data_IF_639266355077
#
_entry.id   IF_639266355077
#
_cell.length_a   1.000
_cell.length_b   1.000
_cell.length_c   1.000
_cell.angle_alpha   90.00
_cell.angle_beta   90.00
_cell.angle_gamma   90.00
#
_symmetry.space_group_name_H-M   'P 1'
#
loop_
_entity.id
_entity.type
_entity.pdbx_description
1 polymer ?
#
# COMPACT_ATOMS: atom_id res chain seq x y z
N UNK A 1 -5.15 -8.45 -15.02
CA UNK A 1 -4.59 -8.24 -13.59
C UNK A 1 -3.31 -7.65 -13.33
N UNK A 2 -2.93 -6.97 -12.48
CA UNK A 2 -1.90 -6.80 -11.95
C UNK A 2 -1.50 -7.24 -10.77
N UNK A 3 -0.29 -7.10 -10.21
CA UNK A 3 -0.10 -7.63 -9.10
C UNK A 3 0.70 -6.32 -8.32
N UNK A 4 -0.06 -6.27 -6.69
CA UNK A 4 0.63 -5.41 -5.94
C UNK A 4 1.47 -6.00 -4.98
N UNK A 5 2.42 -5.38 -4.38
CA UNK A 5 3.21 -5.25 -3.20
C UNK A 5 2.50 -4.32 -2.23
N UNK A 6 1.87 -4.96 -1.20
CA UNK A 6 1.03 -4.22 0.13
C UNK A 6 2.37 -4.33 1.18
N UNK A 7 2.31 -3.27 1.55
CA UNK A 7 3.32 -3.19 2.89
C UNK A 7 2.51 -2.47 3.99
N UNK A 8 2.18 -3.18 5.14
CA UNK A 8 1.78 -2.63 6.36
C UNK A 8 2.69 -2.28 7.32
N UNK A 9 2.48 -1.62 8.03
CA UNK A 9 3.86 -1.32 9.45
C UNK A 9 2.85 -0.42 10.29
N UNK A 10 1.88 -1.42 11.66
CA UNK A 10 1.72 -1.10 12.71
C UNK A 10 3.00 -0.11 13.59
N UNK A 11 1.99 0.88 13.53
CA UNK A 11 2.85 1.97 14.76
C UNK A 11 2.91 1.18 16.00
N UNK A 12 3.33 1.04 16.94
CA UNK A 12 3.32 0.60 18.61
C UNK A 12 2.58 2.24 19.13
N UNK A 13 1.72 2.95 18.79
CA UNK A 13 1.18 3.83 20.36
C UNK A 13 1.41 3.12 21.64
N UNK A 14 1.76 3.65 22.67
CA UNK A 14 2.57 3.30 23.72
C UNK A 14 1.50 2.17 24.42
N UNK A 15 0.16 2.66 24.27
CA UNK A 15 -0.78 1.94 25.63
C UNK A 15 -1.85 1.35 24.68
N UNK A 16 -1.50 1.22 23.17
CA UNK A 16 -2.81 0.29 22.72
C UNK A 16 -2.54 -0.64 21.43
N UNK A 17 -2.60 -1.95 21.34
CA UNK A 17 -2.69 -2.81 20.35
C UNK A 17 -3.89 -2.87 19.77
N UNK A 18 -3.56 -2.22 18.13
CA UNK A 18 -4.85 -1.98 17.93
C UNK A 18 -5.92 -3.33 17.03
N UNK A 19 -6.83 -3.49 17.01
CA UNK A 19 -7.34 -5.13 16.10
C UNK A 19 -7.24 -4.44 14.61
N UNK A 20 -6.68 -5.31 13.94
CA UNK A 20 -6.46 -6.14 12.86
C UNK A 20 -7.34 -6.77 11.78
N UNK A 21 -7.77 -7.79 12.64
CA UNK A 21 -8.15 -8.85 12.58
C UNK A 21 -8.94 -8.35 11.09
N UNK A 22 -10.12 -7.31 10.85
CA UNK A 22 -10.69 -7.01 9.30
C UNK A 22 -9.76 -6.83 8.45
N UNK A 23 -8.84 -6.21 8.74
CA UNK A 23 -7.01 -6.01 8.18
C UNK A 23 -7.04 -7.56 6.87
N UNK A 24 -6.77 -8.49 8.21
CA UNK A 24 -6.44 -10.02 8.40
C UNK A 24 -7.64 -10.58 7.00
N UNK A 25 -8.49 -10.27 7.35
CA UNK A 25 -9.58 -11.29 6.77
C UNK A 25 -9.74 -10.27 5.57
N UNK A 26 -9.59 -9.15 5.32
CA UNK A 26 -9.99 -8.76 3.96
C UNK A 26 -8.77 -9.10 2.81
N UNK A 27 -7.52 -9.13 3.56
CA UNK A 27 -6.19 -9.79 2.84
C UNK A 27 -6.64 -11.06 1.99
N UNK A 28 -6.92 -11.65 3.40
CA UNK A 28 -7.39 -13.35 3.06
C UNK A 28 -8.91 -13.84 2.24
N UNK A 29 -9.86 -12.43 2.72
CA UNK A 29 -10.68 -13.01 1.61
C UNK A 29 -10.13 -12.45 0.19
N UNK A 30 -9.32 -11.58 -0.11
CA UNK A 30 -8.76 -11.26 -1.53
C UNK A 30 -7.30 -12.21 -1.98
N UNK A 31 -7.40 -13.12 -1.48
CA UNK A 31 -6.40 -14.28 -1.42
C UNK A 31 -4.70 -13.68 -1.74
N UNK A 32 -4.87 -12.97 -0.86
CA UNK A 32 -3.53 -12.15 -0.65
C UNK A 32 -2.29 -13.24 -0.15
N UNK A 33 -1.27 -13.26 -0.88
CA UNK A 33 0.05 -13.99 0.22
C UNK A 33 0.42 -13.46 0.84
N UNK A 34 1.09 -13.80 1.88
CA UNK A 34 1.65 -13.10 3.10
C UNK A 34 3.02 -13.57 2.40
N UNK A 35 4.18 -12.62 2.51
CA UNK A 35 5.72 -13.27 1.85
C UNK A 35 6.34 -12.80 3.00
N UNK A 36 6.00 -11.57 3.58
CA UNK A 36 6.99 -10.98 5.11
C UNK A 36 6.01 -11.04 6.07
N UNK A 37 6.55 -10.50 7.30
CA UNK A 37 5.79 -10.02 8.00
C UNK A 37 4.96 -8.26 8.09
N UNK A 38 4.20 -8.19 7.76
CA UNK A 38 3.50 -6.85 7.27
C UNK A 38 3.50 -6.71 5.60
N UNK A 39 4.14 -7.87 4.93
CA UNK A 39 4.02 -7.79 2.61
C UNK A 39 3.06 -8.91 2.83
N UNK A 40 2.26 -8.33 1.82
CA UNK A 40 1.63 -9.17 1.31
C UNK A 40 1.89 -9.01 -0.29
N UNK A 41 1.72 -9.78 -1.08
CA UNK A 41 1.00 -10.26 -2.63
C UNK A 41 -0.40 -9.89 -2.75
N UNK A 42 -0.96 -8.98 -3.93
CA UNK A 42 -2.39 -9.25 -4.14
C UNK A 42 -2.21 -8.73 -5.47
N UNK A 43 -3.56 -9.56 -6.61
CA UNK A 43 -4.10 -9.92 -7.58
C UNK A 43 -5.06 -9.13 -7.84
N UNK A 44 -5.14 -7.74 -8.89
CA UNK A 44 -6.26 -6.96 -8.86
C UNK A 44 -6.52 -6.59 -10.40
N UNK A 45 -7.41 -6.60 -10.70
CA UNK A 45 -7.88 -5.23 -11.98
C UNK A 45 -8.33 -3.66 -11.63
N UNK A 46 -7.54 -3.18 -10.90
CA UNK A 46 -7.59 -1.85 -10.10
C UNK A 46 -6.03 -1.07 -10.63
N UNK A 47 -6.35 -0.05 -9.78
CA UNK A 47 -4.73 0.58 -9.78
C UNK A 47 -4.13 0.53 -8.14
N UNK A 48 -2.84 1.03 -8.29
CA UNK A 48 -2.20 0.94 -6.87
C UNK A 48 -2.91 2.16 -5.95
N UNK A 49 -3.52 3.08 -6.38
CA UNK A 49 -4.63 3.86 -5.67
C UNK A 49 -5.81 3.68 -5.78
N UNK A 50 -6.42 3.00 -6.05
CA UNK A 50 -7.50 2.21 -5.88
C UNK A 50 -7.32 1.17 -4.96
N UNK A 51 -6.21 0.15 -5.30
CA UNK A 51 -5.69 -0.75 -4.04
C UNK A 51 -5.78 -0.22 -2.70
N UNK A 52 -4.75 0.99 -2.57
CA UNK A 52 -4.22 1.51 -1.44
C UNK A 52 -5.65 2.15 -0.88
N UNK A 53 -6.56 2.76 -1.79
CA UNK A 53 -7.64 3.72 -0.60
C UNK A 53 -8.71 2.41 -0.46
N UNK A 54 -8.82 1.14 -1.35
CA UNK A 54 -9.45 0.35 -0.36
C UNK A 54 -8.96 -0.16 0.94
N UNK A 55 -7.69 -0.49 1.16
CA UNK A 55 -6.97 -1.28 2.21
C UNK A 55 -6.86 -0.65 3.27
N UNK A 56 -6.34 1.03 2.93
CA UNK A 56 -6.51 2.19 3.87
C UNK A 56 -7.74 2.18 5.16
N UNK A 57 -9.01 1.86 4.47
CA UNK A 57 -10.17 1.87 5.37
C UNK A 57 -9.93 1.05 6.42
N UNK A 58 -8.94 0.14 6.64
CA UNK A 58 -8.87 -1.05 7.60
C UNK A 58 -7.64 -0.79 8.55
N UNK A 59 -7.02 0.19 8.22
CA UNK A 59 -5.42 0.43 8.72
C UNK A 59 -5.83 1.44 10.04
N UNK A 60 -5.29 1.86 10.85
CA UNK A 60 -5.67 2.99 11.82
C UNK A 60 -4.92 4.17 11.16
N UNK A 61 -5.00 5.46 11.58
CA UNK A 61 -4.39 6.40 10.92
C UNK A 61 -3.27 6.89 11.29
N UNK A 62 -2.11 6.34 12.23
CA UNK A 62 -0.86 6.49 12.85
C UNK A 62 -0.04 5.52 11.78
N UNK A 63 -0.49 4.41 11.60
CA UNK A 63 0.09 3.34 10.67
C UNK A 63 0.16 4.06 9.25
N UNK A 64 1.20 2.89 8.90
CA UNK A 64 1.82 3.12 7.17
C UNK A 64 1.44 2.18 6.54
N UNK A 65 0.99 2.00 4.75
CA UNK A 65 0.12 0.90 4.57
C UNK A 65 0.99 1.94 3.14
N UNK A 66 1.60 1.09 2.23
CA UNK A 66 2.20 0.83 0.97
C UNK A 66 1.74 0.19 0.23
N UNK A 67 1.32 0.69 -1.14
CA UNK A 67 0.72 -0.14 -1.90
C UNK A 67 1.25 -0.11 -3.38
N UNK A 68 2.30 -0.96 -3.73
CA UNK A 68 3.24 -0.69 -4.94
C UNK A 68 2.95 -1.81 -6.04
N UNK A 69 2.31 -1.10 -7.66
CA UNK A 69 2.11 -1.94 -8.27
C UNK A 69 4.08 -3.37 -9.15
N UNK A 70 3.51 -4.15 -9.17
CA UNK A 70 4.91 -4.87 -9.67
C UNK A 70 4.54 -4.59 -11.06
N UNK A 71 6.36 -4.39 -11.70
CA UNK A 71 5.95 -4.26 -13.29
C UNK A 71 7.18 -5.08 -13.45
N UNK A 72 7.06 -6.12 -14.91
CA UNK A 72 8.30 -6.12 -16.00
C UNK A 72 8.90 -7.52 -15.54
N UNK A 73 9.34 -6.80 -14.23
CA UNK A 73 10.77 -8.05 -13.70
C UNK A 73 10.25 -8.00 -11.94
N UNK A 74 10.73 -9.06 -11.93
CA UNK A 74 11.06 -9.82 -10.15
C UNK A 74 12.14 -10.51 -10.48
N UNK A 75 13.03 -10.18 -8.97
CA UNK A 75 13.57 -11.60 -8.31
C UNK A 75 13.49 -11.60 -7.04
N UNK A 76 13.14 -13.34 -7.28
CA UNK A 76 13.24 -13.62 -5.06
C UNK A 76 14.39 -14.81 -5.21
N UNK A 77 14.75 -14.66 -3.74
CA UNK A 77 15.81 -15.68 -3.43
C UNK A 77 15.29 -16.05 -1.92
N UNK A 78 15.25 -17.54 -1.79
CA UNK A 78 14.41 -17.88 -0.38
C UNK A 78 13.75 -19.38 -0.66
N UNK A 79 13.85 -20.16 0.88
CA UNK A 79 12.57 -20.61 0.87
C UNK A 79 11.02 -20.88 1.29
N UNK A 80 10.48 -19.63 0.49
CA UNK A 80 9.33 -19.16 1.09
C UNK A 80 8.05 -20.21 -0.18
N UNK A 81 7.97 -21.44 0.54
CA UNK A 81 7.47 -22.00 0.04
C UNK A 81 6.26 -21.19 -0.22
N UNK A 82 5.64 -21.53 -2.05
CA UNK A 82 4.15 -20.95 -2.57
C UNK A 82 4.39 -19.03 -3.09
N UNK A 83 5.75 -18.74 -2.75
CA UNK A 83 5.82 -17.46 -3.69
C UNK A 83 6.09 -17.67 -5.30
N UNK A 84 7.04 -18.92 -5.86
CA UNK A 84 7.03 -19.25 -6.97
C UNK A 84 5.30 -19.43 -7.66
N UNK A 85 5.20 -20.37 -7.16
CA UNK A 85 3.52 -21.30 -7.36
C UNK A 85 2.85 -19.81 -7.46
N UNK A 86 2.62 -19.00 -6.89
CA UNK A 86 1.70 -18.27 -6.85
C UNK A 86 1.80 -17.02 -7.79
N UNK A 87 3.17 -16.58 -8.13
CA UNK A 87 3.46 -15.80 -9.24
C UNK A 87 3.19 -16.32 -10.79
N UNK A 88 3.56 -17.70 -10.78
CA UNK A 88 3.17 -18.61 -11.76
C UNK A 88 1.33 -18.50 -12.24
N UNK A 89 0.93 -18.62 -11.00
CA UNK A 89 -0.69 -18.42 -11.37
C UNK A 89 -1.66 -16.98 -11.30
N UNK A 90 -0.65 -16.09 -10.92
CA UNK A 90 -0.46 -14.54 -11.06
C UNK A 90 0.53 -13.80 -11.51
N UNK A 91 0.85 -13.87 -12.72
CA UNK A 91 2.21 -13.29 -13.72
C UNK A 91 1.84 -11.68 -13.53
N UNK A 92 3.26 -10.98 -13.16
CA UNK A 92 2.90 -9.71 -13.17
C UNK A 92 2.21 -9.09 -14.48
N UNK A 93 1.84 -7.84 -14.77
CA UNK A 93 1.66 -7.03 -15.69
C UNK A 93 2.69 -6.89 -16.45
N UNK A 94 3.26 -6.85 -18.18
CA UNK A 94 3.82 -6.37 -18.97
C UNK A 94 3.68 -4.78 -19.30
N UNK A 95 4.75 -4.25 -18.99
CA UNK A 95 4.70 -2.99 -19.23
C UNK A 95 3.78 -2.35 -20.03
N UNK A 96 2.52 -2.27 -20.54
CA UNK A 96 1.55 -1.12 -21.54
C UNK A 96 2.20 0.21 -21.27
N UNK A 97 2.74 1.02 -22.40
CA UNK A 97 3.02 2.59 -22.09
C UNK A 97 2.14 2.80 -21.71
N UNK A 98 2.10 3.56 -19.89
CA UNK A 98 1.19 4.01 -19.25
C UNK A 98 0.45 5.02 -19.81
N UNK A 99 -0.85 5.00 -20.48
CA UNK A 99 -1.81 5.69 -20.23
C UNK A 99 -2.06 6.71 -19.03
N UNK A 100 -0.89 7.44 -19.01
CA UNK A 100 -1.44 8.64 -17.48
C UNK A 100 -2.94 8.77 -17.25
N UNK A 101 -3.74 7.79 -16.38
CA UNK A 101 -5.12 8.46 -15.79
C UNK A 101 -4.44 9.20 -14.70
N UNK A 102 -3.88 10.41 -14.74
CA UNK A 102 -3.46 11.38 -13.67
C UNK A 102 -4.94 11.49 -12.53
N UNK A 103 -5.08 10.88 -11.85
CA UNK A 103 -5.97 11.58 -10.52
C UNK A 103 -5.18 12.55 -10.14
N UNK A 104 -6.02 13.50 -9.82
CA UNK A 104 -5.18 14.85 -9.55
C UNK A 104 -5.15 14.51 -7.63
N UNK A 105 -3.27 14.95 -7.73
CA UNK A 105 -2.69 14.76 -6.38
C UNK A 105 -3.66 15.78 -5.53
N UNK A 106 -4.00 15.33 -4.26
CA UNK A 106 -4.38 16.71 -3.53
C UNK A 106 -3.39 17.65 -3.10
N UNK A 107 -3.80 18.72 -3.36
CA UNK A 107 -2.48 19.82 -2.82
C UNK A 107 -2.68 19.39 -1.21
N UNK A 108 -1.20 19.72 -0.99
CA UNK A 108 -0.71 19.27 0.22
C UNK A 108 -1.10 21.38 1.09
N UNK A 109 -1.85 21.12 2.35
CA UNK A 109 -2.20 21.69 2.85
C UNK A 109 -1.49 23.31 3.39
N UNK A 110 -1.35 24.60 2.80
CA UNK A 110 -0.64 25.76 3.08
C UNK A 110 -0.62 25.88 4.82
N UNK A 111 1.04 25.68 5.19
CA UNK A 111 1.17 26.17 6.67
C UNK A 111 0.91 27.28 6.51
N UNK A 112 0.09 27.75 7.57
CA UNK A 112 -0.44 29.62 8.13
C UNK A 112 1.11 30.01 8.68
N UNK A 113 1.41 31.13 7.99
CA UNK A 113 2.43 32.03 8.24
C UNK A 113 1.57 32.89 9.63
N UNK A 114 2.17 32.84 10.50
CA UNK A 114 2.24 33.67 11.88
C UNK A 114 2.84 35.23 11.05
N UNK A 115 1.93 35.97 11.19
CA UNK A 115 2.69 37.56 11.28
C UNK A 115 2.94 37.78 12.21
N UNK A 116 4.28 38.49 12.34
CA UNK A 116 5.04 39.07 13.39
C UNK A 116 4.37 40.47 13.68
N UNK A 117 4.14 41.50 15.08
CA UNK A 117 3.65 42.87 14.55
C UNK A 117 5.22 43.77 14.40
N UNK A 118 5.11 44.39 13.86
CA UNK A 118 5.74 45.21 13.54
C UNK A 118 6.07 46.78 14.42
N UNK A 119 7.20 46.86 15.41
CA UNK A 119 7.06 47.98 16.33
C UNK A 119 6.82 49.70 15.28
N UNK A 120 6.40 50.39 15.99
CA UNK A 120 6.16 52.10 15.37
C UNK A 120 6.52 52.38 17.04
N UNK A 121 7.47 53.50 16.83
CA UNK A 121 7.91 54.24 17.79
C UNK A 121 6.95 55.34 18.90
#
# INVERSE_FOLDING_TARGET
MSIFVITFDARKAADKQHDYTAFANELKKQKCLQIQRGTFLGSFNNSATQVHNHFRKFVHKVDSLLVNEMVQNYAYTGAAKNIAKWLELNPPAKLEVAKDDAAPAAKPAAKAAKKAPAKVD
#
